data_IF_891495975820
#
_entry.id   IF_891495975820
#
_cell.length_a   1.000
_cell.length_b   1.000
_cell.length_c   1.000
_cell.angle_alpha   90.00
_cell.angle_beta   90.00
_cell.angle_gamma   90.00
#
_symmetry.space_group_name_H-M   'P 1'
#
loop_
_entity.id
_entity.type
_entity.pdbx_description
1 polymer ?
#
# COMPACT_ATOMS: atom_id res chain seq x y z
N UNK A 1 -5.27 -13.00 14.67
CA UNK A 1 -4.57 -13.49 13.10
C UNK A 1 -6.20 -13.44 12.47
N UNK A 2 -5.99 -12.27 11.79
CA UNK A 2 -7.47 -11.93 10.56
C UNK A 2 -7.25 -13.47 9.65
N UNK A 3 -8.43 -13.90 9.61
CA UNK A 3 -9.47 -15.10 8.70
C UNK A 3 -9.32 -14.55 7.65
N UNK A 4 -8.53 -14.33 6.72
CA UNK A 4 -8.49 -13.80 5.40
C UNK A 4 -9.12 -15.24 4.38
N UNK A 5 -9.35 -16.29 5.13
CA UNK A 5 -9.55 -17.32 3.81
C UNK A 5 -10.60 -17.55 3.65
N UNK A 6 -10.43 -17.42 2.32
CA UNK A 6 -12.10 -18.04 1.21
C UNK A 6 -12.73 -16.57 1.37
N UNK A 7 -12.03 -15.76 1.30
CA UNK A 7 -13.19 -14.23 0.83
C UNK A 7 -12.41 -13.28 0.16
N UNK A 8 -12.72 -13.46 -1.28
CA UNK A 8 -12.73 -12.62 -2.20
C UNK A 8 -13.41 -11.26 -2.08
N UNK A 9 -13.37 -10.20 -1.78
CA UNK A 9 -14.18 -9.19 -1.91
C UNK A 9 -14.56 -8.74 -3.07
N UNK A 10 -15.65 -8.63 -3.70
CA UNK A 10 -15.97 -7.76 -4.63
C UNK A 10 -15.23 -6.09 -5.42
N UNK A 11 -15.52 -5.77 -4.53
CA UNK A 11 -14.35 -4.28 -4.09
C UNK A 11 -13.97 -4.44 -3.12
N UNK A 12 -12.41 -3.72 -2.89
CA UNK A 12 -11.95 -3.47 -1.78
C UNK A 12 -11.45 -1.93 -1.35
N UNK A 13 -11.51 -1.54 -0.48
CA UNK A 13 -10.97 0.04 -0.25
C UNK A 13 -9.70 -0.37 0.41
N UNK A 14 -8.35 0.15 0.18
CA UNK A 14 -7.30 0.88 1.26
C UNK A 14 -6.98 2.31 0.65
N UNK A 15 -6.89 2.03 2.78
CA UNK A 15 -6.73 3.84 2.81
C UNK A 15 -5.59 4.08 3.50
N UNK A 16 -4.68 5.31 3.92
CA UNK A 16 -3.78 5.29 4.29
C UNK A 16 -2.25 5.51 3.67
N UNK A 17 -2.89 4.71 2.27
CA UNK A 17 -1.26 4.55 1.26
C UNK A 17 -0.55 5.53 1.40
N UNK A 18 0.26 6.19 2.05
CA UNK A 18 0.88 7.75 2.76
C UNK A 18 1.83 7.46 2.93
N UNK A 19 3.33 8.20 2.50
CA UNK A 19 4.18 8.39 2.84
C UNK A 19 4.47 8.30 4.20
N UNK A 20 5.15 7.80 4.79
CA UNK A 20 5.58 7.43 6.23
C UNK A 20 4.34 6.44 6.52
N UNK A 21 3.02 6.43 6.57
CA UNK A 21 2.19 4.87 7.02
C UNK A 21 3.10 3.19 6.98
N UNK A 22 3.13 4.09 4.64
CA UNK A 22 3.41 2.40 4.32
C UNK A 22 4.40 2.74 3.31
N UNK A 23 5.80 2.75 3.50
CA UNK A 23 5.78 1.86 4.69
C UNK A 23 5.89 2.90 6.17
N UNK A 24 5.93 2.08 7.16
CA UNK A 24 6.15 3.43 8.41
C UNK A 24 7.44 4.16 8.08
N UNK A 25 7.25 5.38 9.16
CA UNK A 25 7.90 5.65 9.16
C UNK A 25 9.45 5.61 9.64
N UNK A 26 9.30 4.74 10.46
CA UNK A 26 10.32 4.07 11.52
C UNK A 26 11.40 3.42 10.01
N UNK A 27 10.72 2.93 9.51
CA UNK A 27 11.24 2.03 8.37
C UNK A 27 12.30 2.67 7.30
N UNK A 28 12.06 3.95 7.14
CA UNK A 28 12.90 4.57 6.43
C UNK A 28 14.47 5.45 7.37
N UNK A 29 14.00 5.38 8.70
CA UNK A 29 15.19 5.73 9.16
C UNK A 29 16.33 4.63 9.45
N UNK A 30 16.16 3.26 8.65
CA UNK A 30 17.13 2.33 8.96
C UNK A 30 17.76 2.00 7.47
N UNK A 31 17.45 3.34 6.36
CA UNK A 31 18.64 3.05 5.30
C UNK A 31 19.85 3.49 5.51
N UNK A 32 19.85 4.51 6.28
CA UNK A 32 21.33 4.63 6.83
C UNK A 32 21.88 4.08 7.82
N UNK A 33 21.30 3.31 8.43
CA UNK A 33 22.23 2.37 9.89
C UNK A 33 22.28 1.02 9.39
N UNK A 34 21.17 0.26 9.10
CA UNK A 34 21.02 -1.44 8.90
C UNK A 34 20.21 -1.21 7.26
N UNK A 35 21.32 -0.94 5.95
CA UNK A 35 20.77 -1.37 5.28
C UNK A 35 19.82 -3.01 4.46
N UNK A 36 20.39 -3.93 5.06
CA UNK A 36 19.81 -5.07 5.17
C UNK A 36 19.05 -5.26 6.05
N UNK A 37 17.68 -4.55 7.40
CA UNK A 37 17.50 -4.29 7.41
C UNK A 37 16.02 -3.47 6.66
N UNK A 38 16.32 -2.47 6.67
CA UNK A 38 15.55 -1.69 5.47
C UNK A 38 15.05 -2.56 4.48
N UNK A 39 15.75 -3.01 3.69
CA UNK A 39 15.94 -3.79 2.19
C UNK A 39 14.31 -4.65 3.00
N UNK A 40 14.83 -5.80 3.86
CA UNK A 40 13.47 -6.30 4.53
C UNK A 40 12.41 -5.80 5.08
N UNK A 41 12.32 -4.89 5.94
CA UNK A 41 11.18 -3.71 6.14
C UNK A 41 10.38 -3.44 5.01
N UNK A 42 11.09 -2.86 4.26
CA UNK A 42 10.24 -2.51 3.12
C UNK A 42 9.70 -3.57 1.94
N UNK A 43 10.75 -4.71 1.77
CA UNK A 43 10.01 -5.45 1.20
C UNK A 43 8.64 -6.57 1.77
N UNK A 44 8.40 -6.10 3.14
CA UNK A 44 7.51 -6.46 3.71
C UNK A 44 6.27 -6.16 3.65
N UNK A 45 6.57 -4.52 3.68
CA UNK A 45 5.41 -3.49 3.77
C UNK A 45 5.36 -3.83 2.30
N UNK A 46 5.51 -3.50 1.13
CA UNK A 46 5.15 -3.85 -0.25
C UNK A 46 4.15 -5.18 -0.20
N UNK A 47 5.06 -5.96 0.05
CA UNK A 47 4.26 -7.55 -0.13
C UNK A 47 2.93 -7.54 0.68
N UNK A 48 2.69 -6.65 1.83
CA UNK A 48 1.77 -6.48 2.25
C UNK A 48 0.48 -5.45 2.05
N UNK A 49 0.99 -4.56 1.19
CA UNK A 49 0.50 -3.48 0.21
C UNK A 49 -0.12 -4.87 -1.40
N UNK A 50 0.69 -5.58 -1.91
CA UNK A 50 0.25 -6.33 -2.68
C UNK A 50 -0.86 -6.95 -2.38
N UNK A 51 -0.57 -7.76 -1.16
CA UNK A 51 -1.54 -9.16 -0.61
C UNK A 51 -2.72 -8.05 -0.38
N UNK A 52 -2.89 -7.22 0.13
CA UNK A 52 -3.97 -6.69 0.39
C UNK A 52 -4.63 -6.22 -1.17
N UNK A 53 -4.04 -5.60 -2.16
CA UNK A 53 -4.41 -5.23 -3.40
C UNK A 53 -5.04 -6.52 -4.27
N UNK A 54 -4.43 -7.24 -4.26
CA UNK A 54 -4.84 -8.56 -4.79
C UNK A 54 -6.21 -10.03 -4.05
N UNK A 55 -6.66 -9.05 -3.00
CA UNK A 55 -7.74 -9.60 -2.46
C UNK A 55 -9.38 -9.19 -2.57
N UNK A 56 -8.81 -8.06 -3.66
CA UNK A 56 -10.06 -7.45 -4.46
C UNK A 56 -10.10 -8.57 -5.71
N UNK A 57 -11.61 -8.77 -5.86
CA UNK A 57 -11.43 -9.85 -7.28
C UNK A 57 -12.03 -8.96 -8.33
N UNK A 58 -12.70 -8.06 -8.36
CA UNK A 58 -13.37 -6.81 -9.30
C UNK A 58 -12.37 -5.37 -9.62
N UNK A 59 -12.38 -4.87 -8.45
CA UNK A 59 -12.05 -3.29 -8.25
C UNK A 59 -11.32 -2.86 -7.09
N UNK A 60 -10.33 -1.85 -6.75
CA UNK A 60 -9.48 -1.60 -5.61
C UNK A 60 -9.38 0.10 -5.86
N UNK A 61 -10.15 0.45 -4.81
CA UNK A 61 -9.82 1.65 -4.42
C UNK A 61 -8.65 2.24 -3.22
N UNK A 62 -7.73 2.95 -3.92
CA UNK A 62 -6.46 3.50 -2.79
C UNK A 62 -6.69 4.76 -2.88
N UNK A 63 -6.53 4.91 -1.19
CA UNK A 63 -6.82 6.34 -0.84
C UNK A 63 -5.20 6.82 0.06
N UNK A 64 -4.86 7.82 -0.34
CA UNK A 64 -3.78 8.43 0.23
C UNK A 64 -3.93 9.81 0.77
N UNK A 65 -3.21 10.37 2.03
CA UNK A 65 -3.32 11.92 2.27
C UNK A 65 -2.08 12.80 2.29
N UNK A 66 -1.94 14.03 1.78
CA UNK A 66 -0.40 14.40 1.78
C UNK A 66 -0.08 13.92 0.59
N UNK A 67 1.35 13.09 0.70
CA UNK A 67 2.24 12.72 0.00
C UNK A 67 2.49 10.98 -0.45
N UNK A 68 2.04 10.27 -1.39
CA UNK A 68 1.42 9.26 -1.48
C UNK A 68 2.71 8.37 -1.13
N UNK A 69 2.41 7.33 -0.89
CA UNK A 69 3.38 5.99 -0.64
C UNK A 69 4.48 6.22 -1.48
N UNK A 70 5.70 5.45 -1.18
CA UNK A 70 6.86 5.40 -2.42
C UNK A 70 6.17 4.20 -3.42
N UNK A 71 5.73 3.41 -2.94
CA UNK A 71 4.53 2.23 -3.46
C UNK A 71 4.03 2.18 -4.45
N UNK A 72 3.25 4.11 -4.88
CA UNK A 72 2.42 4.45 -5.29
C UNK A 72 3.53 5.18 -6.87
N UNK A 73 3.86 4.84 -7.72
CA UNK A 73 3.55 5.22 -8.80
C UNK A 73 2.05 6.22 -9.67
N UNK A 74 3.08 7.21 -10.59
CA UNK A 74 2.62 8.18 -11.18
C UNK A 74 1.28 7.10 -12.02
N UNK A 75 1.23 6.47 -12.39
CA UNK A 75 -0.08 5.20 -13.19
C UNK A 75 -0.94 5.05 -12.61
N UNK A 76 -0.51 5.07 -10.92
CA UNK A 76 -2.01 4.83 -9.74
C UNK A 76 -2.56 6.39 -10.08
N UNK A 77 -2.18 7.09 -10.56
CA UNK A 77 -3.13 8.65 -10.78
C UNK A 77 -3.65 8.93 -12.26
N UNK A 78 -5.00 7.76 -12.21
CA UNK A 78 -6.12 7.81 -12.32
C UNK A 78 -7.06 7.00 -11.99
N UNK A 79 -7.82 7.85 -11.43
CA UNK A 79 -9.31 7.64 -11.25
C UNK A 79 -10.32 9.07 -10.69
N UNK A 80 -10.22 10.30 -11.61
CA UNK A 80 -11.00 11.34 -10.31
C UNK A 80 -11.36 12.30 -11.72
N UNK A 81 -11.64 11.69 -12.64
CA UNK A 81 -12.77 12.48 -13.99
C UNK A 81 -13.41 11.67 -14.62
N UNK A 82 -14.63 11.10 -13.59
CA UNK A 82 -15.54 10.79 -14.54
C UNK A 82 -16.93 11.13 -13.06
N UNK A 83 -17.11 12.34 -13.30
CA UNK A 83 -18.57 12.26 -12.27
C UNK A 83 -18.94 14.33 -12.69
N UNK A 84 -19.69 14.57 -13.67
CA UNK A 84 -20.46 15.78 -13.95
C UNK A 84 -20.90 15.88 -15.40
#
# INVERSE_FOLDING_TARGET
MFRFKGLEYQRMIIAGVTDGLVPRADVSRLHDREPTRYRHETQRARSLLFVAVTRARDSVDVFWHGRPSPFLDSSWVETERSGG
#
